data_IF_432769001833
#
_entry.id   IF_432769001833
#
_cell.length_a   1.000
_cell.length_b   1.000
_cell.length_c   1.000
_cell.angle_alpha   90.00
_cell.angle_beta   90.00
_cell.angle_gamma   90.00
#
_symmetry.space_group_name_H-M   'P 1'
#
loop_
_entity.id
_entity.type
_entity.pdbx_description
1 polymer ?
#
# COMPACT_ATOMS: atom_id res chain seq x y z
N UNK A 1 14.54 26.00 -74.06
CA UNK A 1 13.19 26.39 -74.58
C UNK A 1 12.20 26.19 -73.77
N UNK A 2 11.56 26.72 -72.94
CA UNK A 2 10.44 27.92 -72.64
C UNK A 2 9.16 27.71 -73.03
N UNK A 3 7.65 27.70 -72.66
CA UNK A 3 7.42 27.99 -71.51
C UNK A 3 5.79 27.74 -71.34
N UNK A 4 5.13 27.46 -69.97
CA UNK A 4 4.26 28.09 -69.05
C UNK A 4 3.27 28.55 -69.24
N UNK A 5 2.09 27.78 -68.88
CA UNK A 5 0.67 28.52 -68.11
C UNK A 5 -0.12 27.39 -67.34
N UNK A 6 -0.22 27.40 -66.29
CA UNK A 6 -1.34 28.40 -65.46
C UNK A 6 -2.44 27.65 -64.86
N UNK A 7 -2.61 28.22 -63.51
CA UNK A 7 -3.67 28.04 -63.30
C UNK A 7 -5.09 27.02 -63.04
N UNK A 8 -5.41 25.89 -61.66
CA UNK A 8 -6.29 26.75 -61.07
C UNK A 8 -6.15 26.02 -59.30
N UNK A 9 -6.20 26.18 -58.32
CA UNK A 9 -6.31 26.04 -57.27
C UNK A 9 -8.31 25.96 -56.75
N UNK A 10 -8.55 24.87 -56.83
CA UNK A 10 -9.72 24.76 -55.56
C UNK A 10 -9.62 24.02 -54.59
N UNK A 11 -10.31 24.97 -53.67
CA UNK A 11 -10.42 24.41 -51.84
C UNK A 11 -12.15 24.69 -52.34
N UNK A 12 -12.78 23.70 -52.12
CA UNK A 12 -14.24 24.28 -51.18
C UNK A 12 -13.94 24.20 -50.02
N UNK A 13 -14.87 24.87 -49.04
CA UNK A 13 -15.23 25.56 -48.09
C UNK A 13 -16.11 24.44 -47.34
N UNK A 14 -16.33 24.24 -46.29
CA UNK A 14 -16.78 24.05 -44.66
C UNK A 14 -18.28 24.13 -45.31
N UNK A 15 -19.60 23.47 -44.65
CA UNK A 15 -20.68 23.83 -44.34
C UNK A 15 -21.84 23.11 -44.15
N UNK A 16 -21.87 22.03 -43.13
CA UNK A 16 -22.61 21.69 -41.99
C UNK A 16 -22.82 20.76 -40.76
N UNK A 17 -23.02 22.18 -39.92
CA UNK A 17 -23.12 21.71 -38.46
C UNK A 17 -24.58 22.00 -38.45
N UNK A 18 -24.99 20.52 -37.96
CA UNK A 18 -26.79 20.47 -37.92
C UNK A 18 -26.60 19.34 -37.00
N UNK A 19 -26.36 18.48 -36.56
CA UNK A 19 -27.16 17.15 -36.10
C UNK A 19 -26.00 17.02 -34.78
N UNK A 20 -24.80 16.74 -35.20
CA UNK A 20 -23.81 16.55 -33.60
C UNK A 20 -23.58 17.62 -32.66
N UNK A 21 -23.91 19.24 -33.36
CA UNK A 21 -24.38 19.95 -32.16
C UNK A 21 -25.43 20.18 -31.04
N UNK A 22 -26.51 19.61 -32.22
CA UNK A 22 -27.56 19.32 -31.46
C UNK A 22 -27.78 18.20 -30.36
N UNK A 23 -27.28 16.95 -30.88
CA UNK A 23 -26.64 15.89 -29.85
C UNK A 23 -26.08 16.11 -28.58
N UNK A 24 -24.92 17.25 -28.65
CA UNK A 24 -24.09 17.46 -27.90
C UNK A 24 -25.19 18.39 -26.89
N UNK A 25 -25.68 19.49 -27.10
CA UNK A 25 -26.67 20.27 -26.46
C UNK A 25 -27.36 19.22 -25.68
N UNK A 26 -28.20 18.44 -26.69
CA UNK A 26 -29.54 17.41 -25.61
C UNK A 26 -28.64 16.56 -24.26
N UNK A 27 -27.18 16.56 -25.08
CA UNK A 27 -26.45 15.28 -23.77
C UNK A 27 -25.77 16.01 -22.98
N UNK A 28 -25.53 17.30 -22.93
CA UNK A 28 -25.57 18.45 -22.00
C UNK A 28 -26.55 19.03 -20.94
N UNK A 29 -27.46 18.65 -21.67
CA UNK A 29 -29.09 19.45 -20.90
C UNK A 29 -29.18 18.19 -20.18
N UNK A 30 -29.34 17.12 -20.49
CA UNK A 30 -29.78 15.91 -19.96
C UNK A 30 -28.55 15.52 -18.70
N UNK A 31 -27.15 16.44 -18.36
CA UNK A 31 -26.66 16.37 -17.61
C UNK A 31 -26.62 17.29 -17.00
N UNK A 32 -26.78 18.50 -17.32
CA UNK A 32 -27.23 19.49 -16.25
C UNK A 32 -28.72 19.29 -15.54
N UNK A 33 -29.48 18.55 -16.10
CA UNK A 33 -30.80 18.41 -15.33
C UNK A 33 -30.61 16.91 -14.82
N UNK A 34 -30.01 16.08 -15.30
CA UNK A 34 -29.57 14.74 -14.15
C UNK A 34 -28.64 15.87 -12.13
N UNK A 35 -28.21 16.79 -13.11
CA UNK A 35 -27.11 17.67 -12.07
C UNK A 35 -28.04 18.34 -11.43
N UNK A 36 -29.00 19.01 -11.72
CA UNK A 36 -30.04 19.83 -11.35
C UNK A 36 -31.11 18.88 -9.77
N UNK A 37 -31.12 17.83 -10.68
CA UNK A 37 -32.53 16.83 -9.71
C UNK A 37 -32.14 15.90 -9.02
N UNK A 38 -30.85 15.42 -9.09
CA UNK A 38 -29.82 15.15 -8.30
C UNK A 38 -29.06 16.57 -7.32
N UNK A 39 -29.06 17.33 -7.12
CA UNK A 39 -28.97 18.54 -6.21
C UNK A 39 -29.42 18.15 -4.86
N UNK A 40 -30.50 18.08 -4.81
CA UNK A 40 -30.71 17.37 -3.19
C UNK A 40 -30.62 16.28 -2.69
N UNK A 41 -29.14 15.74 -3.21
CA UNK A 41 -28.73 14.81 -2.93
C UNK A 41 -26.89 15.27 -2.15
N UNK A 42 -26.74 16.60 -3.29
CA UNK A 42 -25.08 17.73 -3.58
C UNK A 42 -25.58 18.39 -2.05
N UNK A 43 -26.68 18.94 -1.50
CA UNK A 43 -26.82 20.12 -0.40
C UNK A 43 -26.83 19.48 0.82
N UNK A 44 -26.96 17.90 1.00
CA UNK A 44 -26.48 17.22 2.13
C UNK A 44 -24.89 17.43 2.41
N UNK A 45 -23.75 17.70 1.98
CA UNK A 45 -22.68 17.58 1.86
C UNK A 45 -21.73 18.68 2.14
N UNK A 46 -22.02 19.45 2.08
CA UNK A 46 -21.78 20.56 2.23
C UNK A 46 -22.14 21.41 4.12
N UNK A 47 -23.66 21.09 4.37
CA UNK A 47 -23.93 21.34 5.81
C UNK A 47 -22.96 20.70 6.94
N UNK A 48 -22.07 19.62 6.65
CA UNK A 48 -21.01 18.82 7.29
C UNK A 48 -19.81 19.09 7.32
N UNK A 49 -19.52 19.83 5.97
CA UNK A 49 -17.92 20.53 6.69
C UNK A 49 -18.15 21.86 7.15
N UNK A 50 -17.63 21.54 8.56
CA UNK A 50 -17.53 22.82 9.68
C UNK A 50 -16.85 24.44 9.12
N UNK A 51 -17.47 24.94 7.91
CA UNK A 51 -16.63 25.81 7.05
C UNK A 51 -17.63 27.09 8.09
N UNK A 52 -17.98 26.73 8.77
CA UNK A 52 -19.40 27.96 9.20
C UNK A 52 -18.93 28.60 11.11
N UNK A 53 -18.32 27.27 11.24
CA UNK A 53 -17.54 27.71 12.89
C UNK A 53 -16.22 28.91 12.71
N UNK A 54 -15.90 29.02 11.58
CA UNK A 54 -14.54 29.44 11.59
C UNK A 54 -14.68 30.84 11.11
N UNK A 55 -16.01 31.53 10.82
CA UNK A 55 -15.61 33.13 10.24
C UNK A 55 -17.33 33.68 11.27
N UNK A 56 -17.63 33.30 11.95
CA UNK A 56 -18.49 34.00 13.08
C UNK A 56 -17.14 34.50 14.09
N UNK A 57 -18.27 35.86 13.78
CA UNK A 57 -17.79 37.02 15.24
C UNK A 57 -17.92 36.50 16.99
N UNK A 58 -16.67 36.69 17.37
CA UNK A 58 -17.24 36.66 19.16
C UNK A 58 -18.19 37.96 19.16
N UNK A 59 -18.76 38.43 19.66
CA UNK A 59 -19.37 38.95 20.83
C UNK A 59 -20.84 38.57 21.44
N UNK A 60 -21.25 39.49 22.80
CA UNK A 60 -21.77 39.09 23.56
C UNK A 60 -23.15 38.56 23.63
N UNK A 61 -23.41 38.51 25.35
CA UNK A 61 -24.86 38.54 25.45
C UNK A 61 -25.74 37.53 25.96
N UNK A 62 -26.48 38.45 27.17
CA UNK A 62 -26.87 37.14 28.17
C UNK A 62 -28.42 36.81 28.73
N UNK A 63 -29.09 35.88 29.36
CA UNK A 63 -30.15 35.92 29.85
C UNK A 63 -31.36 35.41 28.99
N UNK A 64 -32.40 34.20 29.17
CA UNK A 64 -32.85 34.10 30.77
C UNK A 64 -33.60 32.30 30.63
N UNK A 65 -33.93 32.01 31.75
CA UNK A 65 -34.42 30.29 32.42
C UNK A 65 -35.92 30.54 32.54
N UNK A 66 -36.95 29.63 32.98
CA UNK A 66 -36.81 28.41 33.34
C UNK A 66 -37.65 27.48 32.92
N UNK A 67 -37.46 26.18 33.25
CA UNK A 67 -38.62 25.70 33.68
C UNK A 67 -39.07 23.75 33.25
N UNK A 68 -38.33 23.27 34.69
CA UNK A 68 -39.15 21.66 35.22
C UNK A 68 -38.17 21.02 35.72
N UNK A 69 -39.01 20.50 36.71
CA UNK A 69 -38.06 19.55 38.14
C UNK A 69 -38.31 18.09 37.77
N UNK A 70 -37.19 17.46 38.60
CA UNK A 70 -37.02 16.12 38.55
C UNK A 70 -37.13 14.54 39.53
N UNK A 71 -36.41 13.87 39.38
CA UNK A 71 -36.99 13.33 40.43
C UNK A 71 -35.27 12.69 41.02
N UNK A 72 -35.48 12.65 42.06
CA UNK A 72 -34.22 12.86 43.12
C UNK A 72 -34.35 11.26 43.40
N UNK A 73 -32.96 10.65 43.98
CA UNK A 73 -32.31 9.30 44.73
C UNK A 73 -31.18 9.89 44.96
N UNK A 74 -31.08 10.17 46.25
CA UNK A 74 -30.02 10.50 47.81
C UNK A 74 -28.60 9.19 46.81
N UNK A 75 -27.45 9.68 47.15
CA UNK A 75 -27.07 10.75 48.46
C UNK A 75 -26.23 9.53 49.32
N UNK A 76 -24.71 9.24 49.38
CA UNK A 76 -24.22 9.32 49.99
C UNK A 76 -22.40 9.23 49.51
N UNK A 77 -21.80 10.37 49.73
CA UNK A 77 -20.44 10.26 49.63
C UNK A 77 -20.11 10.55 51.23
N UNK A 78 -18.91 10.23 52.08
CA UNK A 78 -17.85 10.83 51.16
C UNK A 78 -16.58 9.82 51.35
N UNK A 79 -14.81 10.33 50.91
CA UNK A 79 -13.66 10.45 51.24
C UNK A 79 -12.87 10.28 49.52
N UNK A 80 -12.19 11.50 48.84
CA UNK A 80 -11.33 12.47 49.80
C UNK A 80 -10.28 11.83 49.99
N UNK A 81 -9.12 12.25 49.14
CA UNK A 81 -7.75 12.71 49.06
C UNK A 81 -7.20 12.45 48.41
N UNK A 82 -6.57 13.29 47.23
CA UNK A 82 -4.96 13.76 46.65
C UNK A 82 -4.59 14.72 47.72
N UNK A 83 -3.04 14.14 48.12
CA UNK A 83 -2.17 14.20 47.88
C UNK A 83 -0.97 13.51 48.08
N UNK A 84 0.30 13.66 47.50
CA UNK A 84 1.74 13.75 47.14
C UNK A 84 2.15 12.76 46.49
N UNK A 85 3.02 13.34 45.85
CA UNK A 85 4.85 12.73 45.25
C UNK A 85 5.55 13.02 46.91
N UNK A 86 6.98 12.37 46.87
CA UNK A 86 7.71 12.47 46.66
C UNK A 86 8.60 11.66 46.11
N UNK A 87 9.76 11.71 45.14
CA UNK A 87 11.07 10.92 44.91
C UNK A 87 11.43 10.37 45.49
N UNK A 88 12.17 8.88 44.75
CA UNK A 88 13.58 8.31 44.90
C UNK A 88 14.17 7.72 44.21
N UNK A 89 15.53 8.57 43.94
CA UNK A 89 16.77 8.55 43.25
C UNK A 89 17.21 6.77 43.73
N UNK A 90 17.72 6.34 42.86
CA UNK A 90 19.11 5.72 43.27
C UNK A 90 19.85 4.66 42.19
N UNK A 91 21.22 5.83 41.64
CA UNK A 91 21.80 5.12 40.80
C UNK A 91 23.12 5.18 41.82
N UNK A 92 23.73 3.39 42.07
CA UNK A 92 25.10 3.72 42.24
C UNK A 92 26.07 2.69 41.45
N UNK A 93 27.65 2.89 41.27
CA UNK A 93 27.84 2.77 40.62
C UNK A 93 29.15 1.85 40.14
N UNK A 94 29.97 1.83 39.08
CA UNK A 94 31.11 1.16 38.59
C UNK A 94 32.40 0.34 39.32
N UNK A 95 33.49 -0.30 38.81
CA UNK A 95 34.70 -0.36 38.96
C UNK A 95 35.30 -1.96 38.75
N UNK A 96 36.07 -2.70 38.24
CA UNK A 96 37.25 -1.89 37.67
C UNK A 96 38.24 -2.52 36.58
N UNK A 97 38.33 -2.04 35.77
CA UNK A 97 40.04 -2.48 34.87
C UNK A 97 40.77 -3.60 35.74
N UNK A 98 41.76 -4.04 34.48
CA UNK A 98 42.41 -4.46 34.42
C UNK A 98 43.23 -4.97 32.79
N UNK A 99 44.35 -4.10 32.74
CA UNK A 99 45.66 -4.21 31.39
C UNK A 99 46.99 -4.31 32.81
N UNK A 100 48.14 -5.54 32.23
CA UNK A 100 48.83 -4.84 31.22
C UNK A 100 49.68 -5.97 30.26
N UNK A 101 50.43 -5.02 29.01
CA UNK A 101 51.56 -5.39 28.94
C UNK A 101 51.81 -7.08 28.76
N UNK A 102 53.29 -7.25 27.21
CA UNK A 102 53.55 -6.08 26.03
C UNK A 102 54.09 -7.42 25.34
N UNK A 103 54.93 -7.13 24.12
CA UNK A 103 55.98 -7.57 23.34
C UNK A 103 55.58 -7.32 22.28
N UNK A 104 57.09 -6.25 21.41
CA UNK A 104 57.26 -5.80 20.04
C UNK A 104 58.55 -6.98 19.57
N UNK A 105 58.27 -7.29 17.77
CA UNK A 105 59.37 -7.41 17.33
C UNK A 105 59.35 -6.87 16.05
N UNK A 106 59.73 -5.77 15.55
CA UNK A 106 60.48 -5.36 14.70
C UNK A 106 61.53 -6.02 14.16
N UNK A 107 61.36 -6.69 13.07
CA UNK A 107 62.88 -6.88 12.10
C UNK A 107 62.20 -6.60 10.61
N UNK A 108 62.49 -5.77 9.72
CA UNK A 108 62.76 -5.16 8.40
C UNK A 108 64.16 -6.18 7.99
N UNK A 109 64.38 -6.85 7.03
CA UNK A 109 65.35 -5.72 5.53
C UNK A 109 64.48 -5.50 3.94
N UNK A 110 64.66 -4.47 4.00
CA UNK A 110 65.16 -4.32 2.45
C UNK A 110 64.93 -5.43 1.11
N UNK A 111 64.69 -4.83 -0.17
CA UNK A 111 65.01 -4.58 -1.20
C UNK A 111 64.10 -4.92 -2.78
N UNK A 112 63.51 -4.92 -3.54
CA UNK A 112 63.68 -5.76 -5.04
C UNK A 112 62.44 -4.70 -5.41
N UNK A 113 63.00 -3.39 -6.12
CA UNK A 113 61.72 -3.07 -7.76
C UNK A 113 60.89 -3.51 -8.29
N UNK A 114 60.33 -2.60 -8.56
CA UNK A 114 59.02 -2.69 -10.19
C UNK A 114 57.90 -3.68 -10.17
N UNK A 115 57.07 -3.23 -10.32
CA UNK A 115 56.16 -2.86 -11.83
C UNK A 115 54.74 -2.91 -11.25
N UNK A 116 53.50 -2.05 -12.16
CA UNK A 116 52.58 -2.40 -12.53
C UNK A 116 51.22 -1.65 -11.22
N UNK A 117 50.74 -0.32 -11.64
CA UNK A 117 49.05 0.04 -10.86
C UNK A 117 48.29 -1.17 -11.16
N UNK A 118 47.29 -1.87 -10.18
CA UNK A 118 46.28 -2.38 -10.34
C UNK A 118 45.65 -1.97 -11.61
N UNK A 119 45.44 -2.39 -12.43
CA UNK A 119 44.42 -2.19 -13.61
C UNK A 119 43.16 -2.10 -12.66
N UNK A 120 41.88 -0.96 -13.20
CA UNK A 120 41.01 -0.68 -12.05
C UNK A 120 40.06 -2.12 -12.93
N UNK A 121 39.95 -3.31 -11.93
CA UNK A 121 38.79 -4.13 -12.44
C UNK A 121 37.69 -3.43 -12.26
N UNK A 122 36.18 -3.59 -13.18
CA UNK A 122 34.87 -3.40 -12.99
C UNK A 122 34.82 -3.72 -12.10
N UNK A 123 33.96 -3.11 -10.97
CA UNK A 123 32.98 -3.54 -10.06
C UNK A 123 31.82 -4.19 -10.69
N UNK A 124 31.85 -5.09 -10.99
CA UNK A 124 30.91 -6.24 -11.15
C UNK A 124 29.76 -6.61 -9.86
N UNK A 125 28.42 -5.67 -9.86
CA UNK A 125 27.56 -5.70 -9.12
C UNK A 125 27.39 -7.38 -8.50
N UNK A 126 28.21 -7.92 -7.77
CA UNK A 126 27.72 -9.15 -7.18
C UNK A 126 26.03 -9.23 -6.85
N UNK A 127 25.77 -10.23 -7.66
CA UNK A 127 23.97 -10.04 -7.84
C UNK A 127 24.14 -11.22 -6.33
N UNK A 128 23.33 -10.67 -5.50
CA UNK A 128 23.19 -11.22 -4.53
C UNK A 128 21.51 -12.08 -4.63
N UNK A 129 21.57 -13.15 -3.98
CA UNK A 129 20.15 -13.87 -3.81
C UNK A 129 19.79 -14.76 -2.49
N UNK A 130 18.86 -15.03 -2.49
CA UNK A 130 18.05 -15.50 -1.09
C UNK A 130 17.34 -16.49 -1.44
N UNK A 131 16.73 -17.66 -0.25
CA UNK A 131 15.47 -18.32 -0.82
C UNK A 131 14.27 -17.66 -0.01
N UNK A 132 13.36 -17.25 -0.16
CA UNK A 132 12.21 -16.80 -0.06
C UNK A 132 11.08 -17.89 -0.15
N UNK A 133 9.97 -17.71 0.89
CA UNK A 133 8.83 -18.95 0.82
C UNK A 133 8.00 -17.90 -0.16
N UNK A 134 6.98 -18.69 -1.20
CA UNK A 134 6.21 -18.25 -1.68
C UNK A 134 4.98 -19.26 -1.62
N UNK A 135 3.59 -18.66 -2.11
CA UNK A 135 2.52 -19.32 -1.69
C UNK A 135 1.40 -19.30 -2.75
N UNK A 136 1.42 -21.00 -3.32
CA UNK A 136 0.47 -21.08 -4.22
C UNK A 136 -0.42 -21.20 -4.22
N UNK A 137 -1.42 -21.43 -5.28
CA UNK A 137 -2.36 -22.55 -5.35
C UNK A 137 -2.27 -24.03 -5.53
N UNK A 138 -1.92 -25.41 -5.78
CA UNK A 138 -2.33 -26.58 -5.58
C UNK A 138 -3.70 -27.16 -6.29
N UNK A 139 -3.95 -27.45 -7.76
CA UNK A 139 -4.75 -28.26 -7.87
C UNK A 139 -4.90 -29.65 -8.42
N UNK A 140 -5.04 -30.90 -7.50
CA UNK A 140 -5.17 -32.14 -7.71
C UNK A 140 -5.95 -32.52 -8.87
N UNK A 141 -5.64 -33.65 -8.99
CA UNK A 141 -6.17 -34.52 -10.59
C UNK A 141 -7.75 -34.80 -10.07
N UNK A 142 -8.16 -34.80 -8.52
CA UNK A 142 -9.57 -35.04 -7.99
C UNK A 142 -10.00 -33.68 -7.99
N UNK A 143 -9.42 -32.44 -8.12
CA UNK A 143 -10.16 -31.58 -8.15
C UNK A 143 -10.19 -30.65 -6.95
N UNK A 144 -9.32 -31.25 -5.42
CA UNK A 144 -8.62 -30.50 -4.33
C UNK A 144 -8.23 -29.16 -4.60
N UNK A 145 -8.54 -28.16 -3.95
CA UNK A 145 -7.65 -26.95 -4.18
C UNK A 145 -6.66 -26.64 -2.77
N UNK A 146 -5.83 -26.75 -2.72
CA UNK A 146 -4.42 -26.54 -1.49
C UNK A 146 -3.74 -25.17 -2.00
N UNK A 147 -3.61 -25.14 -0.64
CA UNK A 147 -2.19 -23.74 -0.60
C UNK A 147 -1.00 -24.46 -0.51
N UNK A 148 -0.24 -24.10 -1.33
CA UNK A 148 1.26 -24.66 -1.59
C UNK A 148 2.34 -23.66 -1.05
N UNK A 149 3.38 -23.93 0.04
CA UNK A 149 4.22 -23.54 -0.02
C UNK A 149 5.60 -23.77 -0.60
N UNK A 150 6.46 -22.95 -1.60
CA UNK A 150 7.32 -22.77 -2.49
C UNK A 150 8.37 -22.49 -2.04
N UNK A 151 10.13 -23.18 -1.98
CA UNK A 151 10.97 -22.08 -1.53
C UNK A 151 11.64 -21.69 -2.81
N UNK A 152 11.88 -20.22 -3.48
CA UNK A 152 12.48 -20.08 -4.64
C UNK A 152 13.55 -18.79 -4.34
N UNK A 153 14.43 -19.45 -4.71
CA UNK A 153 15.96 -18.43 -4.82
C UNK A 153 15.26 -17.51 -5.69
N UNK A 154 15.42 -15.78 -5.00
CA UNK A 154 15.60 -14.73 -5.69
C UNK A 154 16.42 -13.78 -5.62
N UNK A 155 16.53 -12.56 -6.53
CA UNK A 155 17.29 -12.00 -6.34
C UNK A 155 16.91 -10.76 -4.98
N UNK A 156 18.17 -10.77 -4.63
CA UNK A 156 18.17 -10.08 -3.47
C UNK A 156 18.52 -8.66 -2.86
N UNK A 157 17.94 -7.87 -2.84
CA UNK A 157 17.48 -6.61 -2.22
C UNK A 157 17.82 -5.86 -0.96
N UNK A 158 17.90 -4.84 -0.20
CA UNK A 158 17.72 -4.54 0.96
C UNK A 158 16.14 -4.80 1.48
N UNK A 159 15.24 -5.54 0.96
CA UNK A 159 14.05 -5.22 1.27
C UNK A 159 13.30 -6.73 0.82
N UNK A 160 13.73 -7.49 1.62
CA UNK A 160 13.21 -9.34 1.25
C UNK A 160 11.78 -9.66 1.41
N UNK A 161 10.78 -9.28 1.76
CA UNK A 161 8.93 -9.12 1.67
C UNK A 161 8.93 -8.21 0.43
N UNK A 162 9.88 -7.69 0.07
CA UNK A 162 9.53 -7.04 -1.48
C UNK A 162 9.81 -7.81 -2.28
N UNK A 163 11.07 -8.77 -2.47
CA UNK A 163 11.22 -9.41 -3.29
C UNK A 163 10.59 -10.64 -3.38
N UNK A 164 10.09 -11.35 -2.08
CA UNK A 164 8.92 -12.87 -2.18
C UNK A 164 8.00 -12.14 -2.82
N UNK A 165 7.72 -11.16 -2.66
CA UNK A 165 6.29 -10.39 -2.99
C UNK A 165 6.47 -10.11 -4.28
N UNK A 166 7.83 -9.60 -5.29
CA UNK A 166 7.47 -9.19 -6.49
C UNK A 166 7.46 -10.74 -7.44
N UNK A 167 8.08 -11.41 -6.71
CA UNK A 167 8.61 -12.83 -7.35
C UNK A 167 7.25 -14.11 -7.03
N UNK A 168 6.15 -13.64 -6.61
CA UNK A 168 4.91 -14.66 -6.50
C UNK A 168 4.27 -14.14 -7.40
N UNK A 169 4.42 -12.18 -7.02
CA UNK A 169 3.85 -11.93 -8.55
C UNK A 169 4.03 -12.05 -9.77
N UNK A 170 5.17 -12.46 -10.00
CA UNK A 170 5.78 -13.37 -11.70
C UNK A 170 5.01 -14.47 -11.89
N UNK A 171 4.82 -15.02 -10.96
CA UNK A 171 3.75 -16.57 -10.65
C UNK A 171 4.48 -17.33 -10.93
N UNK A 172 4.19 -19.00 -10.65
CA UNK A 172 4.71 -19.96 -10.93
C UNK A 172 5.87 -20.07 -11.97
N UNK A 173 6.70 -21.30 -11.66
CA UNK A 173 7.82 -21.32 -12.57
C UNK A 173 7.21 -22.62 -13.76
N UNK A 174 7.81 -22.83 -14.92
CA UNK A 174 7.11 -23.86 -15.52
C UNK A 174 7.28 -25.41 -15.12
N UNK A 175 8.31 -25.55 -14.26
CA UNK A 175 8.95 -26.44 -13.27
C UNK A 175 6.75 -26.60 -12.40
N UNK A 176 7.01 -25.25 -11.98
CA UNK A 176 5.97 -25.53 -10.96
C UNK A 176 4.85 -25.51 -11.67
N UNK A 177 4.14 -25.06 -12.68
CA UNK A 177 3.22 -25.46 -13.46
C UNK A 177 3.02 -26.81 -13.48
N UNK A 178 4.08 -27.69 -14.04
CA UNK A 178 4.07 -28.94 -14.01
C UNK A 178 3.93 -29.88 -12.82
N UNK A 179 3.75 -29.28 -11.47
CA UNK A 179 3.21 -29.69 -10.31
C UNK A 179 2.05 -28.99 -9.98
N UNK A 180 1.15 -28.51 -11.02
CA UNK A 180 -0.39 -27.99 -10.39
C UNK A 180 -0.31 -27.28 -9.85
N UNK A 181 0.68 -26.32 -9.57
CA UNK A 181 0.47 -24.72 -8.86
C UNK A 181 0.07 -24.07 -9.69
N UNK A 182 -0.39 -22.97 -8.97
CA UNK A 182 -1.33 -21.84 -9.94
C UNK A 182 -1.07 -20.54 -9.08
N UNK A 183 -1.35 -19.71 -9.58
CA UNK A 183 -1.61 -18.14 -9.18
C UNK A 183 -2.92 -17.75 -9.52
N UNK A 184 -3.41 -17.38 -8.25
CA UNK A 184 -4.98 -16.84 -8.36
C UNK A 184 -4.92 -14.89 -8.48
N UNK A 185 -3.53 -14.84 -8.46
CA UNK A 185 -3.21 -13.48 -8.25
C UNK A 185 -3.44 -12.57 -10.59
N UNK A 186 -3.95 -11.25 -10.46
CA UNK A 186 -4.12 -11.19 -11.43
C UNK A 186 -2.86 -10.84 -12.31
N UNK A 187 -2.67 -11.40 -13.68
CA UNK A 187 -1.10 -11.27 -14.16
C UNK A 187 -1.03 -9.40 -13.91
N UNK A 188 -1.77 -8.78 -14.45
CA UNK A 188 -1.06 -7.50 -14.47
C UNK A 188 -1.20 -6.16 -12.93
N UNK A 189 -1.31 -7.47 -11.80
CA UNK A 189 -0.89 -6.93 -10.59
C UNK A 189 0.78 -6.76 -10.58
N UNK A 190 0.94 -5.09 -10.13
CA UNK A 190 2.25 -4.59 -9.80
C UNK A 190 2.01 -4.01 -8.40
N UNK A 191 3.10 -4.42 -7.72
CA UNK A 191 3.53 -4.33 -6.25
C UNK A 191 4.08 -2.74 -6.52
N UNK A 192 3.66 -1.73 -5.99
CA UNK A 192 3.77 -0.55 -5.87
C UNK A 192 4.83 0.19 -4.75
N UNK A 193 4.78 -0.40 -3.86
CA UNK A 193 5.20 0.01 -2.67
C UNK A 193 4.88 -0.82 -1.81
N UNK A 194 5.86 -1.49 -0.82
CA UNK A 194 5.50 -2.55 0.41
C UNK A 194 6.20 -1.58 2.01
N UNK A 195 5.93 -1.68 3.05
CA UNK A 195 6.53 -1.04 4.09
C UNK A 195 5.59 -1.15 5.55
N UNK A 196 6.73 -1.78 6.30
CA UNK A 196 5.91 -2.18 7.52
C UNK A 196 6.06 -1.48 8.52
N UNK A 197 5.26 -1.50 9.74
CA UNK A 197 4.28 -0.53 10.50
C UNK A 197 3.86 -1.37 11.66
N UNK A 198 4.83 -1.46 12.62
CA UNK A 198 4.59 -2.17 13.73
C UNK A 198 4.63 -3.74 13.42
N UNK A 199 3.76 -4.88 13.52
CA UNK A 199 3.53 -5.66 12.85
C UNK A 199 2.52 -5.87 11.36
N UNK A 200 1.85 -4.65 10.82
CA UNK A 200 1.54 -4.59 9.67
C UNK A 200 1.90 -4.40 9.14
N UNK A 201 2.28 -5.60 7.11
CA UNK A 201 2.50 -5.35 5.87
C UNK A 201 1.28 -4.24 5.68
N UNK A 202 2.00 -2.73 4.74
CA UNK A 202 0.98 -1.74 4.27
C UNK A 202 1.87 -2.66 2.85
N UNK A 203 0.77 -3.04 1.83
CA UNK A 203 1.08 -3.27 0.60
C UNK A 203 -0.02 -3.09 -0.54
N UNK A 204 0.58 -2.02 -1.42
CA UNK A 204 -0.07 -0.85 -1.82
C UNK A 204 0.23 -2.05 -3.86
N UNK A 205 -1.24 -1.89 -4.13
CA UNK A 205 -1.26 -2.50 -5.32
C UNK A 205 -1.18 -1.72 -6.55
N UNK A 206 -1.43 -1.72 -7.70
CA UNK A 206 -1.76 -1.26 -9.06
C UNK A 206 -3.46 -1.58 -8.90
N UNK A 207 -4.29 -0.71 -9.96
CA UNK A 207 -5.62 -0.81 -10.11
C UNK A 207 -5.95 -2.46 -10.70
N UNK A 208 -5.05 -3.23 -10.98
CA UNK A 208 -5.21 -4.42 -11.88
C UNK A 208 -5.70 -5.32 -10.85
N UNK A 209 -5.10 -5.16 -9.59
CA UNK A 209 -5.81 -5.73 -8.70
C UNK A 209 -7.02 -6.05 -8.05
N UNK A 210 -7.53 -5.17 -7.52
CA UNK A 210 -8.82 -4.76 -8.21
C UNK A 210 -9.60 -5.97 -8.73
N UNK A 211 -9.44 -6.52 -10.03
CA UNK A 211 -10.01 -7.25 -10.81
C UNK A 211 -9.80 -8.48 -11.13
N UNK A 212 -10.51 -9.96 -10.48
CA UNK A 212 -10.05 -10.84 -10.56
C UNK A 212 -11.26 -11.57 -11.14
N UNK A 213 -11.18 -12.41 -12.51
CA UNK A 213 -11.48 -13.14 -13.24
C UNK A 213 -12.45 -14.38 -12.82
N UNK A 214 -12.07 -15.14 -11.30
CA UNK A 214 -12.70 -15.84 -11.17
C UNK A 214 -13.62 -16.32 -9.57
N UNK A 215 -14.48 -14.76 -9.50
CA UNK A 215 -15.27 -14.21 -8.74
C UNK A 215 -14.49 -14.27 -7.26
N UNK A 216 -15.91 -14.49 -6.62
CA UNK A 216 -15.22 -14.13 -4.89
C UNK A 216 -14.24 -15.20 -4.51
N UNK A 217 -13.72 -16.33 -4.83
CA UNK A 217 -13.11 -17.64 -4.79
C UNK A 217 -11.58 -16.99 -4.97
N UNK A 218 -11.79 -16.57 -6.24
CA UNK A 218 -10.23 -15.32 -6.89
C UNK A 218 -9.44 -14.96 -5.73
N UNK A 219 -10.85 -13.93 -5.47
CA UNK A 219 -10.49 -12.79 -4.69
C UNK A 219 -9.65 -13.16 -3.23
N UNK A 220 -10.40 -14.04 -3.09
CA UNK A 220 -10.06 -15.16 -1.22
C UNK A 220 -8.74 -15.80 -1.53
N UNK A 221 -8.34 -16.50 -2.76
CA UNK A 221 -7.25 -17.07 -3.43
C UNK A 221 -6.20 -16.01 -3.62
N UNK A 222 -6.56 -15.29 -4.41
CA UNK A 222 -5.33 -14.09 -4.50
C UNK A 222 -4.95 -13.58 -3.36
N UNK A 223 -6.02 -13.20 -2.08
CA UNK A 223 -5.52 -12.25 -0.66
C UNK A 223 -4.81 -13.18 0.66
N UNK A 224 -5.20 -14.89 0.49
CA UNK A 224 -4.65 -15.70 0.60
C UNK A 224 -3.24 -16.22 0.20
N UNK A 225 -2.94 -16.03 -0.94
CA UNK A 225 -1.52 -16.21 -1.43
C UNK A 225 -0.58 -14.79 -0.86
N UNK A 226 -0.83 -13.71 -1.49
CA UNK A 226 -0.20 -12.87 -0.50
C UNK A 226 -0.12 -12.33 0.62
N UNK A 227 -1.25 -13.07 1.68
CA UNK A 227 -1.10 -12.62 3.09
C UNK A 227 0.04 -14.11 3.90
N UNK A 228 -0.01 -15.30 3.52
CA UNK A 228 0.66 -15.96 3.68
C UNK A 228 2.16 -15.76 3.19
N UNK A 229 2.61 -15.50 2.35
CA UNK A 229 3.82 -15.29 1.83
C UNK A 229 4.47 -14.15 2.41
N UNK A 230 3.55 -13.13 2.73
CA UNK A 230 3.93 -11.19 3.75
C UNK A 230 4.04 -11.78 4.95
N UNK A 231 3.12 -12.83 5.67
CA UNK A 231 2.97 -12.99 7.44
C UNK A 231 4.38 -14.54 7.33
N UNK A 232 4.81 -14.48 6.24
CA UNK A 232 6.06 -15.82 6.31
C UNK A 232 6.72 -15.35 6.77
N UNK A 233 7.36 -13.87 7.08
CA UNK A 233 8.37 -13.13 7.88
C UNK A 233 7.95 -12.72 8.93
N UNK A 234 9.14 -13.37 10.34
CA UNK A 234 8.19 -13.16 11.31
C UNK A 234 8.11 -11.97 12.46
N UNK A 235 8.28 -10.77 11.74
CA UNK A 235 8.23 -9.00 12.08
C UNK A 235 6.52 -8.67 11.60
N UNK A 236 5.80 -9.56 10.77
CA UNK A 236 4.79 -9.31 9.92
C UNK A 236 3.70 -10.53 10.65
N UNK A 237 2.71 -9.87 11.30
CA UNK A 237 1.30 -10.71 11.67
C UNK A 237 0.26 -10.59 10.57
N UNK A 238 -0.18 -9.10 9.83
CA UNK A 238 -1.47 -9.01 9.33
C UNK A 238 -0.55 -8.09 7.93
N UNK A 239 -1.25 -8.12 7.08
CA UNK A 239 -1.76 -7.38 5.43
C UNK A 239 -2.18 -6.25 5.62
N UNK A 240 -2.37 -5.02 5.63
CA UNK A 240 -3.33 -3.99 4.92
C UNK A 240 -2.95 -3.92 3.92
N UNK A 241 -4.18 -3.90 2.66
CA UNK A 241 -3.74 -3.82 1.27
C UNK A 241 -4.79 -2.21 1.07
N UNK A 242 -3.66 -1.50 0.11
CA UNK A 242 -4.04 -0.43 -0.98
C UNK A 242 -4.24 -0.08 -2.08
N UNK A 243 -4.49 0.44 -2.73
CA UNK A 243 -4.93 0.75 -4.41
C UNK A 243 -4.52 1.80 -4.42
N UNK A 244 -2.98 2.24 -5.45
CA UNK A 244 -3.03 3.05 -6.12
C UNK A 244 -2.57 4.39 -4.73
N UNK A 245 -1.93 3.75 -3.49
CA UNK A 245 -1.89 4.34 -2.41
C UNK A 245 -3.39 4.67 -1.48
N UNK A 246 -4.16 4.36 -1.91
CA UNK A 246 -5.70 4.57 -1.50
C UNK A 246 -5.97 3.29 -0.69
N UNK A 247 -6.61 3.58 1.06
CA UNK A 247 -7.01 2.33 1.54
C UNK A 247 -8.54 2.16 0.56
N UNK A 248 -8.93 0.88 0.35
CA UNK A 248 -10.28 0.49 -0.14
C UNK A 248 -11.20 -0.45 0.89
N UNK A 249 -12.21 -0.49 1.05
CA UNK A 249 -12.96 -1.61 2.18
C UNK A 249 -13.34 -2.50 1.41
N UNK A 250 -13.26 -2.92 -0.44
CA UNK A 250 -13.82 -3.93 -0.98
C UNK A 250 -12.81 -4.40 -2.07
N UNK A 251 -12.48 -5.06 -2.66
CA UNK A 251 -11.90 -5.78 -3.65
C UNK A 251 -13.09 -6.33 -4.71
N UNK A 252 -13.53 -6.03 -6.17
CA UNK A 252 -14.92 -6.50 -6.94
C UNK A 252 -15.58 -5.52 -6.90
N UNK A 253 -15.71 -4.15 -6.50
CA UNK A 253 -17.13 -3.40 -6.32
C UNK A 253 -17.40 -4.06 -4.63
N UNK A 254 -18.52 -4.71 -4.56
CA UNK A 254 -18.95 -5.03 -3.37
C UNK A 254 -18.21 -6.13 -2.22
N UNK A 255 -17.33 -7.00 -3.29
CA UNK A 255 -16.96 -8.33 -3.00
C UNK A 255 -16.05 -8.70 -1.55
N UNK A 256 -15.09 -8.64 -1.85
CA UNK A 256 -13.98 -9.09 -0.49
C UNK A 256 -13.63 -8.35 0.11
N UNK A 257 -14.05 -8.03 1.78
CA UNK A 257 -13.34 -7.03 2.49
C UNK A 257 -12.00 -6.79 2.91
N UNK A 258 -11.82 -5.79 2.33
CA UNK A 258 -10.30 -5.45 2.22
C UNK A 258 -9.83 -4.59 3.47
N UNK A 259 -11.10 -3.82 4.07
CA UNK A 259 -11.17 -2.62 4.74
C UNK A 259 -10.17 -2.95 6.09
N UNK A 260 -10.06 -3.81 6.57
CA UNK A 260 -9.19 -3.95 7.69
C UNK A 260 -7.50 -4.98 7.31
N UNK A 261 -7.12 -4.55 7.98
CA UNK A 261 -5.50 -5.96 7.83
C UNK A 261 -6.18 -7.55 7.95
N UNK A 262 -5.72 -8.16 7.02
CA UNK A 262 -5.73 -9.58 7.14
C UNK A 262 -4.71 -10.16 7.20
N UNK A 263 -4.53 -11.23 8.42
CA UNK A 263 -3.76 -12.50 9.05
C UNK A 263 -4.53 -13.67 8.23
N UNK A 264 -3.43 -14.50 8.49
CA UNK A 264 -3.81 -15.84 8.01
C UNK A 264 -5.16 -16.30 8.60
N UNK A 265 -5.65 -16.09 9.88
CA UNK A 265 -6.54 -16.18 10.78
C UNK A 265 -8.34 -15.60 9.70
N UNK A 266 -7.66 -14.45 8.99
CA UNK A 266 -9.04 -13.70 8.37
C UNK A 266 -9.81 -15.41 6.95
N UNK A 267 -9.48 -16.36 6.93
CA UNK A 267 -9.67 -17.18 6.16
C UNK A 267 -9.53 -18.59 6.39
#
# INVERSE_FOLDING_TARGET
MAQRKTSHRSYPARGKKGTGCLIWLILLLVTLLLFVLNWDRIKSTIDSTRLTEALGTRDEGASEEPGAEPPAFTGENPAGQTPASPTETNVPPAGAVSTPAADQQTTSPLDGDTTTPPETTPVELVSRTRIAALYFVRVDGDGTITRQEVKRTVDASDSPMTDALNALLKGPTTEELGQNLISLIPSETRLLSAQVRGSTAYLNFNEAFMINRYGIEGYAGQLKQIVYTATGFATVKDVQFLIEGERRDYLGGDGVYIGKPLSRASF
#
